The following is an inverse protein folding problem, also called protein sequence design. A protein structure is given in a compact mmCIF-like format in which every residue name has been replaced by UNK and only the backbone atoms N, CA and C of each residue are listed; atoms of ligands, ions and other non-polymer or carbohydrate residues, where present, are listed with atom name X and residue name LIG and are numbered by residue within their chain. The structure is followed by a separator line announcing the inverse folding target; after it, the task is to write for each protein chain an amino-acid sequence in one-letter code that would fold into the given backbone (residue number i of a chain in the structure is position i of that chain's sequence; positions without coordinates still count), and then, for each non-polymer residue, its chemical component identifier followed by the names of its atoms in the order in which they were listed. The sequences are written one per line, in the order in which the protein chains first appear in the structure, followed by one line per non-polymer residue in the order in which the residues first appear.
data_IF_406705493322
#
_entry.id   IF_406705493322
#
_cell.length_a   1.000
_cell.length_b   1.000
_cell.length_c   1.000
_cell.angle_alpha   90.00
_cell.angle_beta   90.00
_cell.angle_gamma   90.00
#
_symmetry.space_group_name_H-M   'P 1'
#
loop_
_entity.id
_entity.type
_entity.pdbx_description
1 polymer ?
#
# COMPACT_ATOMS: atom_id res chain seq x y z
N UNK A 1 -8.57 10.09 15.14
CA UNK A 1 -9.09 9.94 13.94
C UNK A 1 -7.94 8.43 13.39
N UNK A 2 -8.21 7.09 13.19
CA UNK A 2 -7.68 6.09 12.33
C UNK A 2 -7.77 7.37 10.74
N UNK A 3 -6.10 7.73 10.34
CA UNK A 3 -6.54 7.94 9.63
C UNK A 3 -6.29 6.99 7.96
N UNK A 4 -7.22 7.77 6.69
CA UNK A 4 -7.63 6.62 5.82
C UNK A 4 -6.33 6.42 5.08
N UNK A 5 -5.90 5.38 5.33
CA UNK A 5 -4.56 5.18 4.57
C UNK A 5 -4.69 5.43 3.03
N UNK A 6 -6.18 4.95 2.63
CA UNK A 6 -6.00 5.42 1.02
C UNK A 6 -5.87 6.60 0.98
N UNK A 7 -6.67 8.12 1.62
CA UNK A 7 -6.53 9.28 1.53
C UNK A 7 -5.24 10.19 1.49
N UNK A 8 -4.42 9.57 2.58
CA UNK A 8 -3.37 9.84 2.84
C UNK A 8 -2.09 9.39 1.38
N UNK A 9 -2.19 7.98 0.79
CA UNK A 9 -1.63 7.58 -0.78
C UNK A 9 -1.94 8.32 -1.73
N UNK A 10 -3.67 9.08 -1.66
CA UNK A 10 -3.97 9.58 -2.74
C UNK A 10 -3.48 10.97 -2.96
N UNK A 11 -3.24 11.58 -1.88
CA UNK A 11 -2.93 13.07 -1.12
C UNK A 11 -1.08 13.18 -1.39
N UNK A 12 -0.38 11.92 -1.13
CA UNK A 12 1.02 11.85 -1.07
C UNK A 12 1.11 11.60 -2.92
N UNK A 13 0.14 10.55 -3.62
CA UNK A 13 0.67 10.62 -5.25
C UNK A 13 -0.73 10.66 -5.86
N UNK A 14 -1.13 11.86 -6.72
CA UNK A 14 -1.69 12.26 -7.13
C UNK A 14 -2.27 11.90 -8.55
N UNK A 15 -1.16 10.96 -8.99
CA UNK A 15 -1.44 10.20 -10.26
C UNK A 15 -1.97 8.98 -10.06
N UNK A 16 -2.04 8.15 -8.95
CA UNK A 16 -2.02 7.18 -8.19
C UNK A 16 -4.19 6.88 -8.56
N UNK A 17 -4.52 5.74 -9.01
CA UNK A 17 -6.21 5.71 -8.60
C UNK A 17 -5.98 5.04 -7.39
N UNK A 18 -7.37 5.18 -6.86
CA UNK A 18 -8.31 4.88 -5.91
C UNK A 18 -7.98 3.02 -6.17
N UNK A 19 -7.99 3.00 -6.99
CA UNK A 19 -8.16 0.91 -7.66
C UNK A 19 -6.52 0.31 -7.41
N UNK A 20 -5.89 1.15 -7.72
CA UNK A 20 -4.40 0.96 -7.55
C UNK A 20 -3.94 0.63 -5.92
N UNK A 21 -4.20 2.06 -5.73
CA UNK A 21 -4.26 2.05 -4.16
C UNK A 21 -4.56 1.01 -3.12
N UNK A 22 -5.63 0.45 -3.74
CA UNK A 22 -6.52 -0.36 -2.89
C UNK A 22 -6.06 -1.72 -2.99
N UNK A 23 -4.87 -1.86 -4.52
CA UNK A 23 -4.69 -3.05 -4.83
C UNK A 23 -3.25 -2.99 -4.19
N UNK A 24 -2.84 -2.37 -4.11
CA UNK A 24 -1.19 -2.03 -3.08
C UNK A 24 -1.90 -2.11 -1.88
N UNK A 25 -2.76 -1.98 -1.05
CA UNK A 25 -3.12 -2.34 0.24
C UNK A 25 -3.74 -3.92 1.01
N UNK A 26 -4.56 -3.70 -0.35
CA UNK A 26 -5.01 -5.55 -0.19
C UNK A 26 -3.37 -6.76 -0.43
N UNK A 27 -2.50 -6.33 -1.44
CA UNK A 27 -1.32 -7.15 -1.22
C UNK A 27 -1.01 -7.05 0.01
N UNK A 28 -0.50 -5.80 0.25
CA UNK A 28 0.31 -6.17 1.36
C UNK A 28 -0.35 -6.35 2.88
N UNK A 29 -1.73 -6.03 2.96
CA UNK A 29 -2.66 -7.16 3.41
C UNK A 29 -2.42 -8.34 4.12
N UNK A 30 -2.26 -8.81 2.87
CA UNK A 30 -2.22 -10.18 2.60
C UNK A 30 -0.78 -10.78 2.93
N UNK A 31 -0.13 -9.94 2.39
CA UNK A 31 1.48 -10.70 2.56
C UNK A 31 1.48 -10.43 4.50
N UNK A 32 1.28 -9.40 4.76
CA UNK A 32 1.71 -9.29 6.40
C UNK A 32 0.25 -10.18 7.15
N UNK A 33 -0.40 -10.54 6.93
CA UNK A 33 -1.22 -11.58 7.34
C UNK A 33 -0.49 -12.74 7.43
N UNK A 34 -0.06 -13.43 6.33
CA UNK A 34 1.24 -14.38 6.33
C UNK A 34 2.20 -14.63 7.24
N UNK A 35 2.59 -13.34 7.40
CA UNK A 35 4.09 -12.95 7.88
C UNK A 35 4.04 -12.84 9.17
N UNK A 36 2.62 -12.18 9.99
CA UNK A 36 2.94 -11.68 11.58
C UNK A 36 2.06 -12.01 11.96
N UNK A 37 2.00 -11.87 13.21
CA UNK A 37 0.77 -12.11 13.82
C UNK A 37 -0.41 -10.86 14.27
N UNK A 38 -1.80 -11.28 13.92
CA UNK A 38 -2.59 -10.13 13.71
C UNK A 38 -2.89 -9.16 14.08
N UNK A 39 -2.44 -8.81 15.85
CA UNK A 39 -2.05 -7.81 15.98
C UNK A 39 -0.81 -6.75 15.62
N UNK A 40 -0.07 -7.31 14.91
CA UNK A 40 0.74 -6.71 14.42
C UNK A 40 0.71 -6.12 12.52
N UNK A 41 -0.11 -6.91 11.85
CA UNK A 41 -0.74 -6.27 10.61
C UNK A 41 -1.26 -4.84 10.26
N UNK A 42 -1.85 -4.27 11.54
CA UNK A 42 -2.12 -3.21 10.95
C UNK A 42 -1.00 -2.01 11.72
N UNK A 43 -0.32 -2.10 12.75
CA UNK A 43 0.70 -1.48 12.75
C UNK A 43 2.01 -1.05 11.38
N UNK A 44 2.13 -2.70 10.54
CA UNK A 44 2.97 -2.78 9.52
C UNK A 44 2.61 -2.18 8.52
N UNK A 45 0.77 -1.94 8.10
CA UNK A 45 0.17 -1.27 7.06
C UNK A 45 0.56 -0.01 7.12
N UNK A 46 0.36 0.28 8.59
CA UNK A 46 0.62 1.91 9.17
C UNK A 46 1.80 2.42 8.31
N UNK A 47 2.64 1.51 9.23
CA UNK A 47 3.97 1.78 8.78
C UNK A 47 4.39 1.86 7.09
N UNK A 48 4.40 0.89 6.44
CA UNK A 48 3.96 0.96 5.05
C UNK A 48 3.28 2.21 4.32
N UNK A 49 2.08 2.58 4.53
CA UNK A 49 1.73 3.52 4.03
C UNK A 49 2.30 5.03 4.51
N UNK A 50 2.86 4.83 5.97
CA UNK A 50 3.76 6.31 5.74
C UNK A 50 4.86 6.19 5.18
N UNK A 51 5.69 4.85 4.62
CA UNK A 51 7.05 5.01 3.80
C UNK A 51 6.50 5.33 2.30
N UNK A 52 5.74 4.32 1.94
CA UNK A 52 4.59 4.70 0.74
C UNK A 52 4.63 6.25 0.37
N UNK A 53 3.95 6.79 0.90
CA UNK A 53 3.69 8.18 0.77
C UNK A 53 5.14 9.26 1.30
N UNK A 54 5.94 8.96 1.26
CA UNK A 54 7.53 9.29 1.03
C UNK A 54 8.21 9.05 0.05
N UNK A 55 7.69 7.67 -1.25
CA UNK A 55 8.39 7.47 -1.97
C UNK A 55 8.58 8.50 -3.43
N UNK A 56 9.44 8.48 -4.21
CA UNK A 56 9.38 9.11 -5.37
C UNK A 56 8.26 8.89 -6.34
N UNK A 57 8.20 9.29 -7.19
CA UNK A 57 6.91 8.53 -8.05
C UNK A 57 7.43 7.34 -8.76
N UNK A 58 8.81 7.19 -9.57
CA UNK A 58 9.16 6.59 -9.63
C UNK A 58 9.57 5.12 -9.03
N UNK A 59 9.70 5.35 -8.05
CA UNK A 59 9.75 4.19 -6.68
C UNK A 59 8.76 3.25 -6.94
N UNK A 60 7.35 4.26 -6.49
CA UNK A 60 5.99 3.65 -6.34
C UNK A 60 5.36 3.14 -7.55
N UNK A 61 6.14 3.79 -8.82
CA UNK A 61 5.65 3.44 -10.36
C UNK A 61 6.14 1.77 -10.24
N UNK A 62 7.37 1.46 -9.86
CA UNK A 62 7.75 -0.02 -10.45
C UNK A 62 7.40 -0.96 -8.97
N UNK A 63 6.72 -0.25 -7.82
CA UNK A 63 6.06 -1.24 -6.83
C UNK A 63 4.57 -1.46 -7.23
N UNK A 64 3.96 -0.39 -8.24
CA UNK A 64 2.70 -0.83 -8.42
C UNK A 64 3.04 -1.75 -9.62
N UNK A 65 3.68 -1.63 -10.53
CA UNK A 65 4.05 -2.53 -11.38
C UNK A 65 4.43 -4.06 -11.33
N UNK A 66 5.31 -3.80 -9.86
CA UNK A 66 5.34 -5.72 -9.58
C UNK A 66 3.86 -6.01 -8.86
N UNK A 67 3.35 -5.11 -8.10
CA UNK A 67 1.78 -5.47 -7.61
C UNK A 67 0.83 -6.05 -8.78
N UNK A 68 0.99 -5.51 -9.78
CA UNK A 68 -0.25 -6.17 -10.43
C UNK A 68 0.37 -6.98 -11.12
N UNK A 69 1.69 -7.31 -11.57
CA UNK A 69 2.61 -8.30 -12.23
C UNK A 69 1.66 -10.05 -11.50
N UNK A 70 1.79 -9.78 -10.07
CA UNK A 70 1.39 -10.50 -9.10
C UNK A 70 0.25 -10.94 -8.69
N UNK A 71 -0.98 -9.90 -9.67
CA UNK A 71 -2.01 -9.46 -9.19
C UNK A 71 -2.87 -10.43 -10.00
N UNK A 72 -2.38 -10.91 -10.67
CA UNK A 72 -3.36 -11.73 -12.34
C UNK A 72 -4.02 -13.27 -11.51
N UNK A 73 -4.81 -12.93 -11.58
CA UNK A 73 -5.87 -14.65 -10.90
C UNK A 73 -6.38 -14.24 -9.67
#
# INVERSE_FOLDING_TARGET
MPLNRRQELTQAHTWLSEDDISLMLVHKYQKYSDEYEPSNVQPMLDNFTKIACRLPEQALRDLLSRVQEFAVI
#
